data_IF_320113641683
#
_entry.id   IF_320113641683
#
_cell.length_a   1.000
_cell.length_b   1.000
_cell.length_c   1.000
_cell.angle_alpha   90.00
_cell.angle_beta   90.00
_cell.angle_gamma   90.00
#
_symmetry.space_group_name_H-M   'P 1'
#
loop_
_entity.id
_entity.type
_entity.pdbx_description
1 polymer ?
#
# COMPACT_ATOMS: atom_id res chain seq x y z
N UNK A 1 16.23 -1.94 9.31
CA UNK A 1 14.69 -2.46 9.86
C UNK A 1 13.75 -2.87 8.48
N UNK A 2 12.57 -3.54 8.75
CA UNK A 2 11.59 -3.52 7.40
C UNK A 2 10.35 -3.06 8.03
N UNK A 3 9.69 -2.51 6.70
CA UNK A 3 8.64 -1.71 6.47
C UNK A 3 7.59 -2.26 5.51
N UNK A 4 6.65 -2.75 5.86
CA UNK A 4 5.72 -3.15 5.17
C UNK A 4 4.60 -2.06 4.89
N UNK A 5 4.22 -1.96 3.77
CA UNK A 5 2.78 -1.18 2.49
C UNK A 5 2.28 -2.07 2.39
N UNK A 6 0.13 -2.27 2.74
CA UNK A 6 -0.16 -2.81 2.16
C UNK A 6 -1.81 -2.06 2.13
N UNK A 7 -2.35 -3.02 1.28
CA UNK A 7 -3.73 -2.07 1.53
C UNK A 7 -4.56 -2.18 -0.80
N UNK A 8 -5.37 -1.67 -0.53
CA UNK A 8 -6.21 -1.24 -1.64
C UNK A 8 -6.46 0.09 -2.09
N UNK A 9 -6.63 1.14 -1.08
CA UNK A 9 -5.63 2.52 -1.43
C UNK A 9 -4.63 2.92 -1.93
N UNK A 10 -4.13 2.52 -3.11
CA UNK A 10 -2.88 3.03 -3.68
C UNK A 10 -2.50 4.41 -3.75
N UNK A 11 -3.52 5.74 -3.53
CA UNK A 11 -2.91 7.12 -3.40
C UNK A 11 -2.95 7.42 -2.13
N UNK A 12 -3.11 7.02 -1.24
CA UNK A 12 -2.85 6.78 0.37
C UNK A 12 -1.78 6.39 0.44
N UNK A 13 -1.43 4.71 0.27
CA UNK A 13 -0.13 4.00 0.72
C UNK A 13 0.88 4.84 -0.33
N UNK A 14 1.10 5.51 -1.08
CA UNK A 14 2.10 6.06 -1.96
C UNK A 14 2.27 7.37 -1.35
N UNK A 15 1.38 8.23 -1.47
CA UNK A 15 1.98 9.73 -0.49
C UNK A 15 2.35 9.12 0.72
N UNK A 16 2.32 7.96 1.59
CA UNK A 16 2.52 7.80 3.13
C UNK A 16 4.06 7.09 2.61
N UNK A 17 4.35 6.33 1.81
CA UNK A 17 5.66 5.92 1.24
C UNK A 17 6.43 7.11 0.81
N UNK A 18 6.15 7.91 0.23
CA UNK A 18 6.94 9.30 -0.73
C UNK A 18 6.99 10.09 0.92
N UNK A 19 6.70 9.58 1.82
CA UNK A 19 6.69 10.78 3.28
C UNK A 19 7.76 10.14 4.00
N UNK A 20 7.68 8.47 3.92
CA UNK A 20 8.19 7.42 4.66
C UNK A 20 10.10 8.17 3.86
N UNK A 21 9.98 7.70 2.65
CA UNK A 21 11.00 7.81 1.71
C UNK A 21 11.74 8.93 1.98
N UNK A 22 11.51 10.49 2.41
CA UNK A 22 12.12 11.67 2.40
C UNK A 22 13.16 11.44 4.02
N UNK A 23 12.74 10.54 5.35
CA UNK A 23 13.78 10.31 6.08
C UNK A 23 15.08 9.70 5.34
N UNK A 24 15.17 9.26 4.25
CA UNK A 24 16.59 8.24 3.68
C UNK A 24 16.89 9.35 2.77
N UNK A 25 18.49 9.40 2.96
CA UNK A 25 19.41 9.86 1.91
C UNK A 25 19.75 9.03 0.66
N UNK A 26 19.17 7.75 0.49
CA UNK A 26 19.49 6.99 -0.68
C UNK A 26 18.54 6.09 -0.52
N UNK A 27 18.06 5.92 -2.10
CA UNK A 27 16.53 4.92 -1.76
C UNK A 27 16.54 4.15 -3.17
N UNK A 28 16.88 3.22 -3.22
CA UNK A 28 17.10 1.92 -4.26
C UNK A 28 15.10 1.09 -4.44
N UNK A 29 15.25 0.81 -5.80
CA UNK A 29 14.82 -0.21 -6.07
C UNK A 29 15.45 -1.27 -6.31
N UNK A 30 14.40 -2.65 -6.21
CA UNK A 30 15.24 -3.71 -6.14
C UNK A 30 14.06 -5.01 -7.32
N UNK A 31 15.17 -4.99 -8.06
CA UNK A 31 13.98 -5.93 -9.14
C UNK A 31 14.69 -7.25 -9.36
N UNK A 32 16.22 -7.57 -8.49
CA UNK A 32 16.70 -8.59 -8.90
C UNK A 32 16.02 -9.97 -7.95
N UNK A 33 14.90 -9.95 -7.57
CA UNK A 33 14.12 -10.79 -6.64
C UNK A 33 14.85 -10.91 -5.13
N UNK A 34 14.25 -11.75 -4.18
CA UNK A 34 14.40 -11.45 -2.48
C UNK A 34 15.64 -12.40 -2.15
N UNK A 35 15.84 -13.67 -2.89
CA UNK A 35 16.77 -14.23 -2.45
C UNK A 35 18.51 -13.35 -2.77
N UNK A 36 18.51 -12.63 -3.68
CA UNK A 36 19.88 -11.63 -4.14
C UNK A 36 20.13 -10.75 -2.99
N UNK A 37 18.53 -9.99 -2.47
CA UNK A 37 18.26 -9.04 -1.62
C UNK A 37 19.49 -9.14 -0.26
N UNK A 38 19.62 -10.40 0.21
CA UNK A 38 20.33 -10.44 1.21
C UNK A 38 21.70 -9.76 1.12
N UNK A 39 22.30 -10.76 -0.14
CA UNK A 39 24.04 -10.62 -0.19
C UNK A 39 24.29 -8.87 -0.82
N UNK A 40 23.10 -8.22 -0.92
CA UNK A 40 22.96 -6.85 -1.13
C UNK A 40 22.98 -6.28 0.37
N UNK A 41 22.04 -6.65 1.23
CA UNK A 41 22.01 -5.36 2.43
C UNK A 41 23.20 -5.74 3.79
N UNK A 42 23.92 -7.01 3.43
CA UNK A 42 24.89 -6.90 4.11
C UNK A 42 26.45 -6.21 3.17
N UNK A 43 26.35 -5.94 2.20
CA UNK A 43 27.15 -5.11 1.45
C UNK A 43 28.16 -4.08 2.01
N UNK A 44 28.92 -3.42 2.83
CA UNK A 44 28.98 -1.95 2.54
C UNK A 44 28.88 -1.03 2.00
N UNK A 45 27.64 0.19 1.73
CA UNK A 45 27.25 1.00 0.31
C UNK A 45 28.75 1.32 0.44
N UNK A 46 29.39 1.62 -0.45
CA UNK A 46 30.42 2.90 -0.70
C UNK A 46 30.07 4.02 -0.90
N UNK A 47 28.93 4.68 -0.82
CA UNK A 47 28.29 5.62 -1.13
C UNK A 47 27.59 6.24 0.19
N UNK A 48 27.38 5.18 1.05
CA UNK A 48 26.91 6.02 2.42
C UNK A 48 27.91 6.56 3.31
N UNK A 49 28.13 8.05 3.41
CA UNK A 49 29.38 8.42 4.30
C UNK A 49 28.55 8.51 5.72
N UNK A 50 29.34 7.65 6.62
CA UNK A 50 28.96 7.53 8.32
C UNK A 50 28.31 7.08 8.89
N UNK A 51 26.96 8.01 8.67
CA UNK A 51 24.91 7.96 9.42
C UNK A 51 24.01 7.98 8.67
N UNK A 52 24.51 7.64 6.93
CA UNK A 52 23.54 8.01 6.17
C UNK A 52 22.62 6.72 6.11
N UNK A 53 21.48 6.62 6.63
CA UNK A 53 20.77 5.06 6.11
C UNK A 53 20.26 5.00 4.67
N UNK A 54 20.74 3.97 4.19
CA UNK A 54 19.87 3.57 2.94
C UNK A 54 18.51 2.79 2.57
N UNK A 55 17.30 3.57 2.23
CA UNK A 55 16.28 2.56 1.82
C UNK A 55 16.04 1.75 0.62
N UNK A 56 15.93 0.58 0.50
CA UNK A 56 15.75 -0.69 -0.11
C UNK A 56 14.23 -0.81 -0.40
N UNK A 57 13.61 -0.58 -1.52
CA UNK A 57 12.35 -0.86 -1.74
C UNK A 57 12.06 -2.10 -2.07
N UNK A 58 11.04 -2.98 -2.05
CA UNK A 58 10.49 -4.20 -3.02
C UNK A 58 8.77 -3.59 -3.21
N UNK A 59 8.81 -3.68 -5.06
CA UNK A 59 7.45 -3.43 -5.37
C UNK A 59 7.08 -4.85 -5.80
N UNK A 60 5.78 -5.32 -5.58
CA UNK A 60 5.03 -6.33 -6.75
C UNK A 60 5.34 -7.39 -6.36
N UNK A 61 6.27 -7.60 -5.21
CA UNK A 61 7.11 -8.82 -4.19
C UNK A 61 5.53 -10.30 -3.97
N UNK A 62 5.95 -11.68 -4.73
CA UNK A 62 5.17 -12.32 -4.54
C UNK A 62 5.15 -13.17 -3.01
N UNK A 63 4.38 -12.98 -2.28
CA UNK A 63 4.59 -14.11 -0.68
C UNK A 63 5.26 -15.07 -0.78
N UNK A 64 5.22 -15.97 -1.28
CA UNK A 64 5.90 -17.45 -1.64
C UNK A 64 6.93 -17.40 -2.14
N UNK A 65 7.99 -16.15 -2.44
CA UNK A 65 9.28 -16.18 -2.82
C UNK A 65 9.87 -15.18 -1.25
N UNK A 66 9.15 -15.17 -0.14
CA UNK A 66 9.55 -14.89 0.75
C UNK A 66 9.15 -15.87 1.56
N UNK A 67 10.82 -16.12 2.31
CA UNK A 67 11.04 -16.72 3.76
C UNK A 67 11.42 -16.54 4.67
N UNK A 68 10.87 -16.88 5.85
CA UNK A 68 10.87 -16.10 7.52
C UNK A 68 12.62 -15.95 7.36
N UNK A 69 13.68 -17.17 7.25
CA UNK A 69 14.86 -16.69 7.39
C UNK A 69 15.25 -15.58 6.42
N UNK A 70 14.74 -15.66 5.58
CA UNK A 70 15.02 -13.75 4.60
C UNK A 70 15.27 -12.77 5.36
N UNK A 71 13.77 -12.69 6.32
CA UNK A 71 13.80 -11.81 6.30
C UNK A 71 14.57 -11.49 7.94
N UNK A 72 15.03 -12.78 8.88
CA UNK A 72 16.26 -12.12 9.54
C UNK A 72 17.20 -11.64 8.70
N UNK A 73 17.90 -12.20 7.87
CA UNK A 73 18.82 -11.70 7.12
C UNK A 73 18.92 -10.37 6.89
N UNK A 74 17.63 -10.19 6.54
CA UNK A 74 17.25 -8.43 6.24
C UNK A 74 17.47 -7.49 7.35
N UNK A 75 16.81 -7.83 8.28
CA UNK A 75 16.80 -7.25 9.49
C UNK A 75 18.35 -6.85 9.94
N UNK A 76 19.31 -7.92 9.58
CA UNK A 76 20.38 -7.89 10.19
C UNK A 76 21.37 -6.89 9.47
N UNK A 77 20.82 -6.41 8.06
CA UNK A 77 21.53 -5.57 7.09
C UNK A 77 22.23 -3.92 7.32
N UNK A 78 22.51 -3.57 6.86
CA UNK A 78 22.75 -1.83 6.98
C UNK A 78 21.95 -0.92 5.98
N UNK A 79 21.24 -1.29 5.44
CA UNK A 79 20.09 -0.85 4.95
C UNK A 79 18.50 -1.01 5.14
N UNK A 80 17.51 -0.30 5.65
CA UNK A 80 16.38 -0.26 5.44
C UNK A 80 15.52 -1.52 4.04
N UNK A 81 14.37 -1.74 5.11
CA UNK A 81 13.63 -2.65 3.97
C UNK A 81 12.12 -1.89 3.65
N UNK A 82 11.64 -1.57 2.84
CA UNK A 82 10.46 -1.19 2.54
C UNK A 82 9.87 -2.69 1.44
N UNK A 83 8.70 -2.73 1.83
CA UNK A 83 7.81 -3.82 0.80
C UNK A 83 6.81 -3.28 0.72
N UNK A 84 6.00 -3.13 -0.10
CA UNK A 84 4.76 -2.14 -0.81
C UNK A 84 4.03 -3.77 -1.73
N UNK A 85 2.71 -4.13 -1.22
CA UNK A 85 2.07 -5.13 -1.65
C UNK A 85 0.61 -4.17 -1.96
N UNK A 86 0.22 -4.06 -3.55
CA UNK A 86 -0.85 -3.87 -4.24
C UNK A 86 -2.21 -4.20 -3.49
N UNK A 87 -2.13 -5.00 -2.29
CA UNK A 87 -3.23 -5.65 -1.55
C UNK A 87 -3.35 -5.46 -0.53
N UNK A 88 -4.71 -5.82 0.14
CA UNK A 88 -4.43 -6.13 1.82
C UNK A 88 -3.85 -7.63 1.60
N UNK A 89 -3.35 -7.60 2.52
CA UNK A 89 -2.71 -8.94 3.51
C UNK A 89 -3.59 -9.35 4.15
N UNK A 90 -3.54 -10.57 4.82
CA UNK A 90 -4.21 -11.10 5.58
C UNK A 90 -3.35 -11.46 6.72
N UNK A 91 -4.00 -11.43 7.96
CA UNK A 91 -3.47 -11.96 9.24
C UNK A 91 -1.85 -13.00 9.42
N UNK A 92 -2.67 -14.01 8.57
CA UNK A 92 -1.84 -15.11 8.38
C UNK A 92 -1.03 -14.69 7.36
N UNK A 93 -0.89 -13.86 6.05
CA UNK A 93 0.11 -13.29 5.60
C UNK A 93 1.77 -12.49 6.14
N UNK A 94 0.52 -11.63 6.89
CA UNK A 94 1.24 -10.12 7.98
C UNK A 94 1.97 -11.69 9.37
N UNK A 95 1.81 -12.44 9.32
CA UNK A 95 2.76 -13.29 10.79
C UNK A 95 4.22 -13.77 10.05
N UNK A 96 4.11 -13.57 8.50
CA UNK A 96 5.69 -13.90 8.14
C UNK A 96 6.45 -12.61 8.32
N UNK A 97 6.29 -11.61 8.44
CA UNK A 97 7.06 -10.51 8.53
C UNK A 97 7.59 -10.18 10.14
N UNK A 98 6.63 -11.07 11.23
CA UNK A 98 7.04 -10.64 12.72
C UNK A 98 6.65 -9.48 13.00
N UNK A 99 8.55 -8.80 13.70
CA UNK A 99 8.17 -7.99 14.22
C UNK A 99 8.44 -6.35 13.33
N UNK A 100 8.18 -6.30 11.69
CA UNK A 100 8.50 -5.58 11.31
C UNK A 100 7.26 -3.99 11.24
N UNK A 101 7.75 -3.36 10.92
CA UNK A 101 6.30 -1.82 11.19
C UNK A 101 5.40 -1.88 9.60
N UNK A 102 3.87 -2.21 10.62
CA UNK A 102 2.85 -2.17 9.25
C UNK A 102 2.16 -1.69 8.69
N UNK A 103 1.66 -0.72 7.73
CA UNK A 103 0.88 0.19 7.56
C UNK A 103 -0.42 -0.25 6.61
N UNK A 104 -1.23 -0.16 7.09
CA UNK A 104 -2.28 -1.36 6.55
C UNK A 104 -3.41 0.18 6.03
N UNK A 105 -3.74 0.35 4.75
CA UNK A 105 -4.45 1.06 3.89
C UNK A 105 -5.77 0.32 3.19
N UNK A 106 -6.87 0.58 4.04
CA UNK A 106 -7.98 0.88 3.99
C UNK A 106 -8.25 1.34 2.32
N UNK A 107 -9.51 0.42 1.55
CA UNK A 107 -10.17 1.00 0.31
C UNK A 107 -11.15 2.12 1.06
N UNK A 108 -11.10 3.68 0.76
CA UNK A 108 -11.44 4.53 1.54
C UNK A 108 -13.09 4.16 -0.07
N UNK A 109 -13.98 3.65 0.64
CA UNK A 109 -15.04 3.22 0.43
C UNK A 109 -15.93 4.72 0.72
N UNK A 110 -16.56 5.46 -0.04
CA UNK A 110 -17.04 7.01 0.05
C UNK A 110 -18.55 6.84 0.82
N UNK A 111 -18.35 6.98 2.48
CA UNK A 111 -19.67 6.60 2.74
C UNK A 111 -20.59 7.95 3.02
N UNK A 112 -20.37 8.64 1.34
CA UNK A 112 -21.26 9.99 1.22
C UNK A 112 -22.30 8.79 0.27
N UNK A 113 -22.06 7.90 -0.63
CA UNK A 113 -22.64 7.19 -1.91
C UNK A 113 -23.45 6.02 -1.04
N UNK A 114 -23.44 5.89 0.15
CA UNK A 114 -24.85 4.86 0.82
C UNK A 114 -26.07 5.98 0.72
N UNK A 115 -26.31 6.92 0.84
CA UNK A 115 -27.24 7.87 0.95
C UNK A 115 -27.94 7.87 -0.94
N UNK A 116 -27.04 7.73 -1.70
CA UNK A 116 -27.19 7.38 -3.19
C UNK A 116 -28.37 6.40 -3.55
N UNK A 117 -27.46 5.48 -3.38
CA UNK A 117 -27.65 3.98 -3.26
C UNK A 117 -28.84 3.79 -2.77
N UNK A 118 -29.20 3.58 -1.45
CA UNK A 118 -30.38 3.67 -0.38
C UNK A 118 -31.82 4.73 -1.03
N UNK A 119 -31.49 6.37 -2.11
CA UNK A 119 -32.63 6.47 -2.07
C UNK A 119 -33.22 5.48 -3.78
N UNK A 120 -31.58 5.01 -4.81
CA UNK A 120 -32.15 4.57 -5.48
C UNK A 120 -32.79 3.22 -5.12
N UNK A 121 -32.06 2.01 -4.02
CA UNK A 121 -32.92 0.97 -3.92
C UNK A 121 -34.87 1.44 -3.43
N UNK A 122 -34.56 2.64 -2.87
CA UNK A 122 -35.85 2.99 -2.23
C UNK A 122 -36.90 3.23 -3.83
N UNK A 123 -36.16 3.79 -5.27
CA UNK A 123 -37.39 3.96 -6.15
C UNK A 123 -37.42 5.69 -5.91
N UNK A 124 -36.50 6.09 -5.35
CA UNK A 124 -36.79 7.91 -5.30
C UNK A 124 -36.03 8.54 -5.48
N UNK A 125 -36.39 9.23 -7.57
CA UNK A 125 -35.43 9.28 -8.44
C UNK A 125 -34.75 10.46 -8.01
N UNK A 126 -35.58 11.80 -7.65
CA UNK A 126 -35.15 12.90 -7.11
C UNK A 126 -34.19 13.21 -6.36
N UNK A 127 -34.41 12.34 -4.77
CA UNK A 127 -33.22 12.32 -4.23
C UNK A 127 -31.73 11.75 -4.54
N UNK A 128 -32.27 10.55 -5.35
CA UNK A 128 -31.05 9.70 -6.03
C UNK A 128 -30.15 10.54 -7.17
N UNK A 129 -31.01 11.71 -7.78
CA UNK A 129 -30.64 12.33 -8.97
C UNK A 129 -29.50 13.80 -8.22
N UNK A 130 -30.14 13.86 -6.70
CA UNK A 130 -29.39 14.69 -6.06
C UNK A 130 -28.59 14.35 -5.15
N UNK A 131 -28.42 13.60 -4.94
CA UNK A 131 -26.73 12.50 -4.09
C UNK A 131 -26.19 12.38 -5.10
N UNK A 132 -26.54 12.17 -6.66
CA UNK A 132 -25.68 11.85 -7.42
C UNK A 132 -24.58 13.13 -8.26
N UNK A 133 -25.59 14.08 -8.43
CA UNK A 133 -25.03 14.99 -8.67
C UNK A 133 -24.08 16.10 -7.28
N UNK A 134 -24.30 15.71 -6.08
CA UNK A 134 -23.22 16.23 -5.20
C UNK A 134 -22.03 15.31 -5.06
N UNK A 135 -22.34 14.20 -5.40
CA UNK A 135 -21.09 13.17 -5.08
C UNK A 135 -19.98 13.33 -6.66
N UNK A 136 -20.68 13.74 -7.93
CA UNK A 136 -20.13 14.27 -8.87
C UNK A 136 -19.32 15.44 -8.74
N UNK A 137 -19.67 16.30 -7.90
CA UNK A 137 -18.92 18.04 -7.60
C UNK A 137 -18.25 17.46 -6.70
N UNK A 138 -18.06 16.33 -5.52
CA UNK A 138 -17.05 16.46 -4.51
C UNK A 138 -16.14 15.55 -4.99
N UNK A 139 -16.23 15.31 -6.59
CA UNK A 139 -14.99 14.87 -7.32
C UNK A 139 -15.28 13.67 -7.37
N UNK A 140 -16.13 12.85 -7.23
CA UNK A 140 -16.57 11.47 -7.18
C UNK A 140 -16.38 10.73 -9.24
N UNK A 141 -15.37 9.99 -9.85
CA UNK A 141 -15.81 9.83 -10.81
C UNK A 141 -17.38 9.24 -11.14
N UNK A 142 -17.90 9.58 -12.68
CA UNK A 142 -19.20 8.60 -13.24
C UNK A 142 -18.91 7.30 -12.95
N UNK A 143 -17.57 6.47 -13.81
CA UNK A 143 -17.26 5.46 -13.22
C UNK A 143 -18.12 4.53 -12.39
N UNK A 144 -17.14 5.21 -11.48
CA UNK A 144 -17.57 4.68 -10.03
C UNK A 144 -18.90 5.06 -9.69
N UNK A 145 -19.51 5.75 -9.85
CA UNK A 145 -20.85 5.50 -9.81
C UNK A 145 -22.14 4.39 -9.89
N UNK A 146 -21.65 4.44 -11.49
CA UNK A 146 -22.32 3.06 -12.16
C UNK A 146 -21.83 1.85 -11.78
N UNK A 147 -20.74 1.93 -10.88
CA UNK A 147 -20.41 0.49 -10.44
C UNK A 147 -21.02 -0.09 -9.52
N UNK A 148 -21.03 1.46 -8.28
CA UNK A 148 -21.76 1.01 -7.33
C UNK A 148 -23.60 0.94 -7.62
N UNK A 149 -24.25 1.45 -8.50
CA UNK A 149 -25.33 1.06 -9.22
C UNK A 149 -25.45 -0.51 -9.15
N UNK A 150 -24.85 -0.65 -10.20
CA UNK A 150 -24.25 -2.24 -10.45
C UNK A 150 -23.96 -3.32 -9.29
N UNK A 151 -23.93 -2.83 -8.07
CA UNK A 151 -23.83 -3.59 -6.80
C UNK A 151 -24.84 -3.48 -6.31
N UNK A 152 -25.93 -2.87 -6.22
CA UNK A 152 -27.14 -2.60 -5.62
C UNK A 152 -28.28 -3.16 -6.03
N UNK A 153 -28.26 -3.65 -7.48
CA UNK A 153 -29.41 -4.14 -8.27
C UNK A 153 -28.80 -5.45 -8.38
#
# INVERSE_FOLDING_TARGET
MITVFHGEDQPSLREKFLQFKRAYSSVRFWDRGPAELARFLQAPSLLTRGSERELVVLEDLKLKEIKGEMLKEWEGGVADVAILFPRRLDPGELAIFGKAQVFTFFPKIPKNVFPFLDALAARRKSEALLHAHRLLREGNDLDFLLKMIGWQL
#
